data_IF_544233173159
#
_entry.id   IF_544233173159
#
_cell.length_a   1.000
_cell.length_b   1.000
_cell.length_c   1.000
_cell.angle_alpha   90.00
_cell.angle_beta   90.00
_cell.angle_gamma   90.00
#
_symmetry.space_group_name_H-M   'P 1'
#
loop_
_entity.id
_entity.type
_entity.pdbx_description
1 polymer ?
#
# COMPACT_ATOMS: atom_id res chain seq x y z
N UNK A 1 -44.57 3.16 9.20
CA UNK A 1 -43.47 3.57 8.65
C UNK A 1 -42.52 3.36 9.57
N UNK A 2 -41.95 2.34 9.39
CA UNK A 2 -40.65 2.05 10.37
C UNK A 2 -40.19 3.05 10.74
N UNK A 3 -40.25 3.29 11.80
CA UNK A 3 -39.13 4.85 12.60
C UNK A 3 -37.42 3.91 12.35
N UNK A 4 -36.90 3.54 11.39
CA UNK A 4 -35.27 3.77 11.70
C UNK A 4 -34.33 4.09 12.50
N UNK A 5 -34.45 3.73 13.61
CA UNK A 5 -33.44 3.95 14.72
C UNK A 5 -31.83 4.73 13.89
N UNK A 6 -31.99 5.77 14.12
CA UNK A 6 -30.54 6.83 13.58
C UNK A 6 -29.79 5.99 15.22
N UNK A 7 -28.80 4.88 14.39
CA UNK A 7 -27.51 4.62 15.94
C UNK A 7 -26.90 5.91 15.85
N UNK A 8 -26.74 6.48 17.00
CA UNK A 8 -25.93 7.50 17.91
C UNK A 8 -24.44 7.74 16.88
N UNK A 9 -23.66 8.45 16.68
CA UNK A 9 -22.81 8.99 16.18
C UNK A 9 -21.70 8.14 17.30
N UNK A 10 -20.81 7.53 17.82
CA UNK A 10 -19.63 7.28 18.38
C UNK A 10 -18.82 8.61 18.39
N UNK A 11 -18.93 8.90 19.97
CA UNK A 11 -17.74 10.21 19.98
C UNK A 11 -16.22 10.02 20.07
N UNK A 12 -16.07 8.21 20.45
CA UNK A 12 -14.84 8.01 20.22
C UNK A 12 -14.10 8.16 19.08
N UNK A 13 -14.79 7.63 17.78
CA UNK A 13 -14.75 7.88 16.69
C UNK A 13 -14.60 9.24 16.43
N UNK A 14 -15.45 10.14 16.48
CA UNK A 14 -16.03 12.07 16.33
C UNK A 14 -14.83 12.62 16.36
N UNK A 15 -13.93 12.32 17.99
CA UNK A 15 -13.16 12.98 18.98
C UNK A 15 -11.43 12.10 17.49
N UNK A 16 -11.58 11.17 17.37
CA UNK A 16 -10.19 9.90 16.35
C UNK A 16 -10.34 11.86 14.92
N UNK A 17 -11.28 11.61 14.37
CA UNK A 17 -11.67 12.28 13.54
C UNK A 17 -11.50 13.97 13.61
N UNK A 18 -11.34 14.18 14.76
CA UNK A 18 -11.39 15.68 15.11
C UNK A 18 -9.37 16.12 14.72
N UNK A 19 -8.87 15.34 15.15
CA UNK A 19 -7.42 15.49 14.86
C UNK A 19 -6.91 15.43 14.01
N UNK A 20 -7.87 14.97 12.64
CA UNK A 20 -7.35 15.55 11.09
C UNK A 20 -7.55 16.50 10.70
N UNK A 21 -8.06 18.00 11.87
CA UNK A 21 -7.70 18.72 11.51
C UNK A 21 -8.74 19.45 10.00
N UNK A 22 -9.96 18.77 9.78
CA UNK A 22 -11.00 18.34 8.42
C UNK A 22 -11.44 19.69 8.72
N UNK A 23 -12.25 20.43 9.10
CA UNK A 23 -12.94 21.57 10.04
C UNK A 23 -12.50 22.82 8.79
N UNK A 24 -10.85 22.90 8.77
CA UNK A 24 -10.56 23.73 8.73
C UNK A 24 -10.43 23.71 6.69
N UNK A 25 -11.00 22.46 6.54
CA UNK A 25 -10.76 22.78 4.85
C UNK A 25 -12.41 22.20 4.26
N UNK A 26 -12.87 21.66 5.66
CA UNK A 26 -14.37 21.24 4.60
C UNK A 26 -15.74 22.07 5.41
N UNK A 27 -16.79 21.95 4.82
CA UNK A 27 -17.67 22.59 5.75
C UNK A 27 -18.33 21.49 6.57
N UNK A 28 -19.15 21.84 7.27
CA UNK A 28 -19.82 21.14 8.67
C UNK A 28 -20.92 19.87 7.31
N UNK A 29 -21.14 20.19 6.31
CA UNK A 29 -22.30 19.27 6.06
C UNK A 29 -21.21 18.09 5.17
N UNK A 30 -20.23 18.47 4.53
CA UNK A 30 -19.24 17.54 3.75
C UNK A 30 -18.72 16.79 5.18
N UNK A 31 -18.27 17.54 6.12
CA UNK A 31 -17.75 16.86 7.61
C UNK A 31 -18.92 15.78 7.99
N UNK A 32 -20.46 15.41 7.84
CA UNK A 32 -21.39 14.79 8.17
C UNK A 32 -21.09 13.76 7.32
N UNK A 33 -20.73 14.16 5.80
CA UNK A 33 -20.70 12.90 4.99
C UNK A 33 -20.09 12.18 5.34
N UNK A 34 -18.67 12.82 5.57
CA UNK A 34 -17.58 11.64 5.55
C UNK A 34 -17.68 10.68 7.25
N UNK A 35 -17.88 11.54 8.01
CA UNK A 35 -18.51 10.91 9.47
C UNK A 35 -19.22 9.90 8.94
N UNK A 36 -20.47 10.10 8.61
CA UNK A 36 -21.48 8.97 8.62
C UNK A 36 -20.89 7.53 7.37
N UNK A 37 -20.17 7.96 6.19
CA UNK A 37 -19.28 7.44 5.76
C UNK A 37 -18.27 6.18 6.54
N UNK A 38 -17.36 6.69 7.55
CA UNK A 38 -16.95 6.31 7.94
C UNK A 38 -17.39 5.33 9.34
N UNK A 39 -18.16 5.84 10.19
CA UNK A 39 -19.31 4.87 11.00
C UNK A 39 -19.78 3.95 10.34
N UNK A 40 -20.48 3.89 9.06
CA UNK A 40 -20.44 2.60 8.44
C UNK A 40 -19.47 1.67 8.20
N UNK A 41 -18.27 1.99 7.99
CA UNK A 41 -17.26 1.05 7.75
C UNK A 41 -17.16 0.29 8.81
N UNK A 42 -17.21 0.89 10.24
CA UNK A 42 -17.72 0.18 11.60
C UNK A 42 -18.66 -1.00 11.62
N UNK A 43 -19.30 -0.98 10.68
CA UNK A 43 -20.73 -1.97 10.60
C UNK A 43 -20.56 -3.55 10.34
N UNK A 44 -20.99 -3.96 11.30
CA UNK A 44 -21.00 -5.72 10.86
C UNK A 44 -21.20 -5.97 9.47
N UNK A 45 -22.96 -5.30 9.06
CA UNK A 45 -23.64 -5.26 7.96
C UNK A 45 -22.70 -4.52 6.77
N UNK A 46 -21.43 -3.40 7.06
CA UNK A 46 -20.71 -3.06 5.67
C UNK A 46 -20.59 -3.93 4.82
N UNK A 47 -20.49 -3.48 3.26
CA UNK A 47 -20.51 -4.15 2.44
C UNK A 47 -19.92 -3.31 1.20
N UNK A 48 -19.34 -2.17 1.67
CA UNK A 48 -18.98 -1.32 0.96
C UNK A 48 -20.32 -0.23 -0.07
N UNK A 49 -21.34 -0.06 1.18
CA UNK A 49 -22.89 -0.17 0.45
C UNK A 49 -23.10 1.55 1.14
N UNK A 50 -23.12 2.78 -0.23
CA UNK A 50 -23.37 4.09 0.61
C UNK A 50 -24.39 3.63 1.04
N UNK A 51 -25.97 2.74 0.90
CA UNK A 51 -27.01 3.15 1.60
C UNK A 51 -26.71 2.96 3.11
N UNK A 52 -25.34 2.26 3.69
CA UNK A 52 -25.95 2.05 5.45
C UNK A 52 -25.55 3.50 6.23
N UNK A 53 -25.09 4.65 5.23
CA UNK A 53 -24.84 6.00 6.03
C UNK A 53 -25.84 6.49 6.40
N UNK A 54 -27.41 6.29 6.00
CA UNK A 54 -28.66 6.18 6.65
C UNK A 54 -28.62 6.11 7.86
N UNK A 55 -28.13 5.02 8.77
CA UNK A 55 -27.86 4.86 10.08
C UNK A 55 -27.31 6.10 10.73
N UNK A 56 -26.38 6.53 10.27
CA UNK A 56 -25.66 7.60 10.64
C UNK A 56 -26.05 9.62 10.54
N UNK A 57 -26.58 9.52 9.59
CA UNK A 57 -27.31 10.80 9.16
C UNK A 57 -28.33 10.60 8.74
N UNK A 58 -29.35 12.06 8.89
CA UNK A 58 -30.61 11.92 8.29
C UNK A 58 -30.44 12.11 6.68
N UNK A 59 -29.59 12.16 6.03
CA UNK A 59 -29.24 12.80 4.59
C UNK A 59 -29.76 11.06 3.92
N UNK A 60 -30.59 11.50 2.75
CA UNK A 60 -30.61 10.72 2.14
C UNK A 60 -28.95 9.50 1.05
N UNK A 61 -28.96 8.60 0.77
CA UNK A 61 -28.24 8.14 0.28
C UNK A 61 -27.81 9.04 -1.12
N UNK A 62 -28.74 8.94 -1.57
CA UNK A 62 -28.34 9.76 -3.15
C UNK A 62 -27.49 11.23 -2.49
N UNK A 63 -27.38 12.12 -1.60
CA UNK A 63 -26.30 13.27 -0.78
C UNK A 63 -25.29 12.48 -1.14
N UNK A 64 -25.16 11.49 -0.34
CA UNK A 64 -23.87 10.72 -0.34
C UNK A 64 -22.93 10.27 -1.67
N UNK A 65 -23.77 9.43 -2.40
CA UNK A 65 -23.32 9.18 -3.57
C UNK A 65 -23.29 10.88 -4.29
N UNK A 66 -24.00 11.74 -4.18
CA UNK A 66 -23.57 12.83 -4.78
C UNK A 66 -22.56 13.90 -4.62
N UNK A 67 -22.32 13.76 -3.22
CA UNK A 67 -20.72 14.43 -2.33
C UNK A 67 -19.70 13.21 -2.78
N UNK A 68 -19.46 12.49 -3.03
CA UNK A 68 -18.87 11.28 -3.15
C UNK A 68 -18.34 11.75 -5.35
N UNK A 69 -19.03 11.80 -5.97
CA UNK A 69 -19.36 11.66 -7.45
C UNK A 69 -19.11 13.16 -8.06
N UNK A 70 -19.95 14.01 -7.40
CA UNK A 70 -20.33 15.08 -7.91
C UNK A 70 -19.68 16.40 -7.00
N UNK A 71 -19.85 16.64 -5.82
CA UNK A 71 -19.73 17.48 -4.37
C UNK A 71 -18.39 18.47 -4.89
N UNK A 72 -18.69 19.13 -4.62
CA UNK A 72 -17.19 20.66 -4.79
C UNK A 72 -16.22 20.66 -3.87
N UNK A 73 -15.84 19.51 -3.07
CA UNK A 73 -15.14 19.70 -2.33
C UNK A 73 -13.89 19.66 -2.33
N UNK A 74 -13.02 20.38 -2.42
CA UNK A 74 -11.65 19.48 -2.35
C UNK A 74 -11.07 18.75 -1.64
N UNK A 75 -11.01 17.52 -2.53
CA UNK A 75 -10.23 15.81 -2.36
C UNK A 75 -8.89 16.50 -2.12
N UNK A 76 -8.53 17.36 -3.19
CA UNK A 76 -6.45 17.06 -2.86
C UNK A 76 -6.28 17.69 -1.79
N UNK A 77 -6.98 18.76 -1.30
CA UNK A 77 -6.35 18.93 0.09
C UNK A 77 -6.81 18.11 1.10
N UNK A 78 -7.96 17.73 1.04
CA UNK A 78 -8.34 16.58 2.34
C UNK A 78 -7.20 15.38 1.97
N UNK A 79 -6.50 15.29 1.04
CA UNK A 79 -5.58 13.67 0.63
C UNK A 79 -3.81 14.49 0.96
N UNK A 80 -3.51 15.67 0.71
CA UNK A 80 -2.77 16.24 1.00
C UNK A 80 -2.84 16.74 2.76
N UNK A 81 -3.75 16.75 3.41
CA UNK A 81 -3.97 17.19 4.20
C UNK A 81 -3.47 15.57 5.61
N UNK A 82 -4.20 14.41 4.95
CA UNK A 82 -4.01 12.68 5.39
C UNK A 82 -2.32 12.44 5.29
N UNK A 83 -1.93 12.52 4.45
CA UNK A 83 -0.47 12.40 4.02
C UNK A 83 0.54 12.84 4.56
N UNK A 84 0.39 14.68 4.91
CA UNK A 84 1.26 14.90 6.01
C UNK A 84 1.04 14.35 7.37
N UNK A 85 -0.03 14.15 7.76
CA UNK A 85 -0.20 13.31 9.10
C UNK A 85 0.06 12.14 8.97
N UNK A 86 -0.04 11.04 8.00
CA UNK A 86 0.90 9.92 7.78
C UNK A 86 2.24 10.15 8.26
N UNK A 87 2.84 10.70 7.20
CA UNK A 87 4.41 11.25 7.80
C UNK A 87 4.66 11.35 9.22
N UNK A 88 4.06 12.69 9.49
CA UNK A 88 4.03 13.27 11.12
C UNK A 88 4.36 11.99 11.67
N UNK A 89 3.06 11.40 11.63
CA UNK A 89 3.20 10.20 12.40
C UNK A 89 3.94 8.96 12.79
N UNK A 90 4.89 8.88 11.43
CA UNK A 90 5.46 7.48 11.35
C UNK A 90 7.02 8.33 11.28
N UNK A 91 7.16 9.43 10.95
CA UNK A 91 8.60 10.53 11.32
C UNK A 91 8.67 10.55 12.87
N UNK A 92 7.86 10.74 13.70
CA UNK A 92 7.92 11.03 14.79
C UNK A 92 8.37 9.73 15.54
N UNK A 93 7.25 8.79 15.33
CA UNK A 93 8.13 7.77 15.59
C UNK A 93 9.05 7.00 15.35
N UNK A 94 9.46 7.68 14.04
CA UNK A 94 11.36 6.90 13.64
C UNK A 94 12.40 8.06 14.83
N UNK A 95 11.95 9.31 14.93
CA UNK A 95 13.11 9.97 15.97
C UNK A 95 12.85 9.84 17.36
N UNK A 96 11.55 8.79 17.86
CA UNK A 96 11.95 8.64 19.14
C UNK A 96 12.11 7.37 19.81
N UNK A 97 12.34 6.34 18.34
CA UNK A 97 12.49 4.90 18.20
C UNK A 97 13.97 5.16 17.75
N UNK A 98 14.30 5.79 16.97
CA UNK A 98 15.52 5.81 16.15
C UNK A 98 15.98 4.64 14.98
N UNK A 99 14.58 3.95 14.91
CA UNK A 99 14.61 2.87 14.17
C UNK A 99 14.16 3.39 12.59
N UNK A 100 14.56 2.70 11.42
CA UNK A 100 14.44 3.14 9.90
C UNK A 100 12.76 3.19 9.78
N UNK A 101 12.74 4.50 8.68
CA UNK A 101 11.69 4.35 7.84
C UNK A 101 11.33 3.78 7.02
N UNK A 102 10.22 3.03 6.48
CA UNK A 102 10.37 2.36 5.12
C UNK A 102 9.06 2.75 4.29
N UNK A 103 9.20 3.31 3.15
CA UNK A 103 8.42 3.58 1.98
C UNK A 103 8.65 2.05 1.21
N UNK A 104 7.07 1.80 1.18
CA UNK A 104 6.99 0.64 1.00
C UNK A 104 5.84 1.11 -0.44
N UNK A 105 5.98 0.18 -1.56
CA UNK A 105 4.88 0.52 -2.89
C UNK A 105 5.25 -0.97 -3.78
N UNK A 106 3.35 -1.05 -3.99
CA UNK A 106 3.33 -2.03 -4.20
C UNK A 106 1.49 -1.89 -4.97
N UNK A 107 1.01 -2.79 -5.68
CA UNK A 107 -0.13 -2.16 -6.24
C UNK A 107 -1.10 -3.54 -6.32
N UNK A 108 -2.08 -3.19 -6.30
CA UNK A 108 -3.40 -3.96 -6.09
C UNK A 108 -4.83 -3.86 -6.42
N UNK A 109 -5.69 -4.82 -6.89
CA UNK A 109 -6.87 -4.88 -7.82
C UNK A 109 -7.84 -4.88 -7.20
N UNK A 110 -8.83 -4.17 -7.46
CA UNK A 110 -10.43 -4.36 -7.18
C UNK A 110 -11.58 -4.94 -8.28
N UNK A 111 -11.57 -6.17 -8.15
CA UNK A 111 -12.77 -6.96 -9.33
C UNK A 111 -14.17 -6.39 -9.66
N UNK A 112 -14.49 -6.52 -10.56
CA UNK A 112 -15.94 -6.24 -10.92
C UNK A 112 -16.70 -7.14 -11.69
N UNK A 113 -18.05 -7.10 -11.80
CA UNK A 113 -18.81 -7.28 -12.64
C UNK A 113 -18.68 -6.69 -13.55
N UNK A 114 -18.36 -7.29 -14.93
CA UNK A 114 -18.54 -6.15 -16.05
C UNK A 114 -19.39 -6.07 -16.41
N UNK A 115 -20.23 -4.57 -16.47
CA UNK A 115 -21.13 -3.90 -17.43
C UNK A 115 -22.09 -4.55 -18.69
N UNK A 116 -22.60 -4.60 -18.74
CA UNK A 116 -23.62 -5.27 -20.16
C UNK A 116 -22.74 -3.87 -21.16
N UNK A 117 -22.58 -4.49 -22.45
CA UNK A 117 -22.20 -3.94 -23.51
C UNK A 117 -23.01 -2.64 -23.62
N UNK A 118 -24.18 -2.85 -23.46
CA UNK A 118 -25.10 -1.66 -24.14
C UNK A 118 -25.50 -0.85 -22.52
N UNK A 119 -24.69 -0.88 -21.63
CA UNK A 119 -24.67 -0.33 -20.45
C UNK A 119 -24.21 1.04 -20.81
N UNK A 120 -24.99 2.54 -20.53
CA UNK A 120 -25.30 3.85 -21.01
C UNK A 120 -23.61 4.38 -20.02
N UNK A 121 -23.59 4.04 -18.84
CA UNK A 121 -22.42 4.16 -17.85
C UNK A 121 -21.60 3.61 -17.55
N UNK A 122 -20.57 2.73 -17.89
CA UNK A 122 -19.74 2.25 -17.73
C UNK A 122 -18.79 1.68 -16.44
N UNK A 123 -17.86 1.42 -15.59
CA UNK A 123 -17.50 2.02 -14.65
C UNK A 123 -16.00 2.54 -14.82
N UNK A 124 -15.99 4.12 -14.84
CA UNK A 124 -14.73 4.36 -15.06
C UNK A 124 -13.67 4.23 -14.83
N UNK A 125 -12.51 4.26 -15.44
CA UNK A 125 -11.25 3.78 -15.36
C UNK A 125 -11.24 2.17 -14.46
N UNK A 126 -12.36 1.53 -15.26
CA UNK A 126 -11.76 0.10 -15.07
C UNK A 126 -11.62 -0.78 -16.05
N UNK A 127 -10.96 -1.56 -16.45
CA UNK A 127 -10.44 -2.34 -17.93
C UNK A 127 -9.90 -3.84 -17.45
N UNK A 128 -10.52 -4.71 -18.30
CA UNK A 128 -9.95 -6.10 -18.73
C UNK A 128 -8.70 -6.48 -18.64
N UNK A 129 -7.96 -7.00 -17.77
CA UNK A 129 -6.75 -7.27 -17.37
C UNK A 129 -6.34 -8.87 -17.33
N UNK A 130 -5.25 -9.56 -17.59
CA UNK A 130 -5.28 -10.98 -17.09
C UNK A 130 -5.03 -11.09 -16.38
N UNK A 131 -5.43 -11.84 -15.12
CA UNK A 131 -5.43 -11.54 -13.72
C UNK A 131 -4.78 -13.25 -13.97
N UNK A 132 -3.28 -12.90 -13.09
CA UNK A 132 -2.50 -14.37 -13.16
C UNK A 132 -2.91 -15.44 -11.86
N UNK A 133 -3.68 -14.48 -10.94
CA UNK A 133 -4.48 -15.36 -9.84
C UNK A 133 -5.53 -16.00 -10.14
N UNK A 134 -6.32 -15.90 -11.25
CA UNK A 134 -7.43 -16.28 -11.65
C UNK A 134 -7.25 -16.93 -13.43
N UNK A 135 -6.09 -16.76 -13.82
CA UNK A 135 -5.72 -17.26 -15.04
C UNK A 135 -6.76 -16.83 -16.12
N UNK A 136 -7.44 -15.78 -15.99
CA UNK A 136 -8.28 -15.52 -17.22
C UNK A 136 -8.60 -13.87 -17.49
N UNK A 137 -8.66 -12.81 -17.93
CA UNK A 137 -9.28 -11.44 -18.38
C UNK A 137 -10.06 -11.75 -17.51
N UNK A 138 -10.35 -10.67 -16.26
CA UNK A 138 -11.04 -10.21 -15.21
C UNK A 138 -11.51 -8.43 -15.52
N UNK A 139 -12.10 -7.98 -15.05
CA UNK A 139 -12.63 -6.69 -15.09
C UNK A 139 -12.53 -5.87 -13.92
N UNK A 140 -11.57 -4.56 -14.00
CA UNK A 140 -10.85 -4.39 -12.62
C UNK A 140 -10.55 -3.16 -12.65
N UNK A 141 -10.47 -2.35 -11.39
CA UNK A 141 -9.51 -1.23 -11.31
C UNK A 141 -8.29 -1.70 -10.53
N UNK A 142 -7.30 -1.31 -10.92
CA UNK A 142 -6.06 -0.95 -10.33
C UNK A 142 -5.45 -0.02 -9.70
N UNK A 143 -5.21 -0.32 -8.43
CA UNK A 143 -4.10 1.15 -7.59
C UNK A 143 -2.89 0.92 -7.25
N UNK A 144 -2.26 1.61 -7.52
CA UNK A 144 -1.26 1.69 -6.37
C UNK A 144 -1.20 2.36 -5.23
N UNK A 145 -0.69 1.49 -4.57
CA UNK A 145 -0.72 1.48 -2.82
C UNK A 145 1.10 2.14 -2.97
N UNK A 146 0.78 3.32 -1.76
CA UNK A 146 2.27 3.70 -1.36
C UNK A 146 2.03 3.96 0.21
N UNK A 147 3.13 2.71 1.31
CA UNK A 147 2.59 2.91 2.81
C UNK A 147 4.55 3.48 3.49
N UNK A 148 4.26 4.09 4.51
CA UNK A 148 5.04 4.16 5.33
C UNK A 148 5.07 3.45 6.22
N UNK A 149 6.44 3.20 7.07
CA UNK A 149 6.51 2.15 8.06
C UNK A 149 7.33 2.55 9.22
N UNK A 150 7.26 2.19 10.15
CA UNK A 150 8.34 2.63 11.28
C UNK A 150 8.00 1.82 12.69
N UNK A 151 8.86 1.10 13.07
CA UNK A 151 8.79 0.36 14.30
C UNK A 151 7.08 -0.22 14.84
N UNK A 152 6.73 -1.28 13.44
CA UNK A 152 5.71 -1.87 13.30
C UNK A 152 4.25 -1.12 13.06
N UNK A 153 4.43 0.64 13.46
CA UNK A 153 3.40 1.30 12.80
C UNK A 153 3.61 1.29 11.49
N UNK A 154 2.88 1.00 10.90
CA UNK A 154 2.31 1.52 9.03
C UNK A 154 1.12 1.84 8.43
N UNK A 155 1.24 2.59 8.07
CA UNK A 155 0.24 4.04 7.25
C UNK A 155 0.36 3.72 6.04
N UNK A 156 -1.20 4.10 5.76
CA UNK A 156 -0.77 4.26 3.57
C UNK A 156 -0.55 5.67 4.14
N UNK A 157 0.24 5.65 2.98
CA UNK A 157 0.45 7.58 2.14
C UNK A 157 -0.51 7.49 1.15
N UNK A 158 -0.62 6.73 0.19
CA UNK A 158 -1.15 7.37 -0.89
C UNK A 158 -1.84 5.83 -1.22
N UNK A 159 -3.01 6.08 -2.14
CA UNK A 159 -3.85 4.87 -2.72
C UNK A 159 -4.36 5.74 -3.91
N UNK A 160 -3.57 5.27 -5.44
CA UNK A 160 -3.59 6.09 -6.48
C UNK A 160 -4.57 4.93 -7.31
N UNK A 161 -5.98 5.13 -7.78
CA UNK A 161 -6.20 4.60 -9.03
C UNK A 161 -5.65 4.86 -10.08
N UNK A 162 -5.17 4.08 -10.93
CA UNK A 162 -4.34 3.46 -12.40
C UNK A 162 -5.17 3.66 -13.10
N UNK A 163 -5.44 4.74 -14.27
CA UNK A 163 -6.25 4.65 -15.34
C UNK A 163 -5.77 5.08 -16.40
N UNK A 164 -4.67 4.58 -16.59
CA UNK A 164 -3.43 4.39 -17.82
C UNK A 164 -3.09 5.62 -18.70
N UNK A 165 -3.31 6.50 -18.06
CA UNK A 165 -2.81 8.09 -18.35
C UNK A 165 -1.28 8.13 -17.89
N UNK A 166 -1.07 7.77 -17.47
CA UNK A 166 0.39 7.47 -16.66
C UNK A 166 0.91 6.34 -16.20
N UNK A 167 1.66 5.82 -16.46
CA UNK A 167 2.45 5.06 -16.13
C UNK A 167 2.64 4.79 -14.29
N UNK A 168 2.73 3.40 -14.05
CA UNK A 168 2.91 3.21 -12.68
C UNK A 168 3.84 3.82 -11.81
N UNK A 169 5.23 3.53 -12.72
CA UNK A 169 6.31 4.40 -12.42
C UNK A 169 6.31 5.71 -12.27
N UNK A 170 6.01 6.67 -13.37
CA UNK A 170 5.18 7.91 -13.15
C UNK A 170 4.54 8.08 -12.40
N UNK A 171 3.80 7.61 -10.80
CA UNK A 171 2.60 7.78 -10.15
C UNK A 171 3.61 7.97 -9.29
N UNK A 172 4.38 6.47 -8.86
CA UNK A 172 5.42 6.99 -7.73
C UNK A 172 6.68 7.44 -7.74
N UNK A 173 7.29 7.81 -9.20
CA UNK A 173 7.97 8.98 -9.26
C UNK A 173 7.77 10.16 -7.93
N UNK A 174 6.05 10.92 -9.17
CA UNK A 174 5.52 12.18 -8.47
C UNK A 174 5.09 11.78 -6.83
N UNK A 175 4.69 10.96 -6.44
CA UNK A 175 4.89 10.51 -5.39
C UNK A 175 6.16 10.74 -4.00
N UNK A 176 7.08 10.15 -4.41
CA UNK A 176 8.60 10.05 -4.07
C UNK A 176 9.03 11.57 -4.27
N UNK A 177 8.78 12.70 -5.35
CA UNK A 177 9.15 13.78 -5.00
C UNK A 177 8.64 14.46 -3.68
N UNK A 178 7.11 13.75 -3.50
CA UNK A 178 6.58 14.96 -2.31
C UNK A 178 7.25 14.33 -0.83
N UNK A 179 7.19 13.15 -0.89
CA UNK A 179 8.04 13.02 0.60
C UNK A 179 8.97 13.76 1.21
N UNK A 180 8.81 14.00 2.30
CA UNK A 180 10.06 14.88 3.04
C UNK A 180 10.85 14.11 3.33
N UNK A 181 12.46 14.59 3.46
CA UNK A 181 13.53 13.51 3.62
C UNK A 181 13.04 13.00 4.94
N UNK A 182 13.22 11.76 5.38
CA UNK A 182 13.19 11.04 6.32
C UNK A 182 14.05 11.40 7.37
N UNK A 183 13.71 11.43 8.95
CA UNK A 183 14.27 12.00 10.14
C UNK A 183 16.31 10.96 10.42
N UNK A 184 16.14 9.39 9.83
CA UNK A 184 16.64 8.22 10.34
C UNK A 184 17.00 7.48 9.04
N UNK A 185 17.64 6.61 9.12
CA UNK A 185 17.99 5.54 7.79
C UNK A 185 16.45 5.27 7.41
N UNK A 186 16.60 5.14 6.10
CA UNK A 186 15.25 5.26 5.45
C UNK A 186 15.72 4.10 4.11
N UNK A 187 14.45 3.40 3.81
CA UNK A 187 14.52 2.00 2.77
C UNK A 187 13.02 2.62 1.98
N UNK A 188 13.27 1.76 0.53
CA UNK A 188 12.44 2.02 -0.12
C UNK A 188 12.30 0.62 -0.61
N UNK A 189 11.12 -0.32 0.05
CA UNK A 189 10.98 -1.50 -0.69
C UNK A 189 9.58 -1.15 -1.48
N UNK A 190 10.08 -2.40 -2.71
CA UNK A 190 9.20 -2.68 -3.99
C UNK A 190 9.11 -3.90 -4.50
N UNK A 191 8.79 -4.41 -5.17
CA UNK A 191 8.57 -5.75 -6.15
C UNK A 191 9.53 -5.05 -7.30
N UNK A 192 9.63 -6.13 -8.15
CA UNK A 192 10.45 -6.37 -8.78
C UNK A 192 9.46 -5.45 -10.62
N UNK A 193 8.70 -5.30 -9.94
CA UNK A 193 7.52 -4.16 -11.19
C UNK A 193 8.50 -2.77 -11.10
N UNK A 194 8.68 -2.37 -9.57
CA UNK A 194 8.99 -1.02 -9.04
C UNK A 194 10.63 -1.12 -8.97
N UNK A 195 11.74 -1.72 -9.16
CA UNK A 195 12.30 -2.00 -9.30
C UNK A 195 13.45 -1.21 -10.74
N UNK A 196 13.64 0.13 -10.49
CA UNK A 196 13.78 0.80 -11.93
C UNK A 196 14.33 1.80 -11.75
N UNK A 197 15.87 2.03 -12.38
CA UNK A 197 16.80 3.05 -12.45
C UNK A 197 16.23 4.25 -11.60
N UNK A 198 15.08 4.73 -12.46
CA UNK A 198 14.15 5.85 -12.23
C UNK A 198 13.72 6.30 -10.89
N UNK A 199 12.98 5.13 -10.75
CA UNK A 199 12.74 5.10 -9.23
C UNK A 199 13.46 4.97 -8.10
N UNK A 200 14.66 4.50 -8.17
CA UNK A 200 16.02 3.79 -7.61
C UNK A 200 16.20 5.56 -7.42
N UNK A 201 16.74 6.49 -8.34
CA UNK A 201 17.26 7.34 -8.34
C UNK A 201 16.79 9.01 -7.78
N UNK A 202 14.39 8.64 -7.90
CA UNK A 202 13.94 9.47 -6.99
C UNK A 202 13.93 8.97 -5.95
N UNK A 203 13.75 8.17 -5.33
CA UNK A 203 13.72 7.97 -4.14
C UNK A 203 15.29 7.91 -3.07
N UNK A 204 16.75 7.73 -4.25
CA UNK A 204 17.62 8.13 -3.36
C UNK A 204 17.99 10.04 -3.04
N UNK A 205 17.45 10.56 -4.15
CA UNK A 205 16.95 12.21 -3.73
C UNK A 205 17.00 12.28 -2.13
N UNK A 206 15.70 11.19 -2.12
CA UNK A 206 14.64 12.01 -0.70
C UNK A 206 15.23 11.31 0.12
N UNK A 207 16.39 10.30 0.21
CA UNK A 207 17.78 9.96 1.01
C UNK A 207 16.86 8.49 1.68
N UNK A 208 16.26 7.80 0.85
CA UNK A 208 15.75 6.55 0.97
C UNK A 208 17.22 5.63 0.17
N UNK A 209 17.69 4.69 0.55
CA UNK A 209 18.12 3.35 -0.10
C UNK A 209 16.89 2.58 -0.37
N UNK A 210 17.12 1.54 -1.66
CA UNK A 210 16.86 0.87 -2.39
C UNK A 210 16.70 -0.79 -1.93
N UNK A 211 16.09 -1.66 -1.29
CA UNK A 211 16.39 -3.02 -1.25
C UNK A 211 14.58 -3.56 -1.67
N UNK A 212 14.77 -3.99 -2.95
CA UNK A 212 13.82 -4.54 -4.27
C UNK A 212 13.69 -5.66 -4.85
N UNK A 213 12.84 -6.55 -4.70
CA UNK A 213 12.84 -7.69 -5.77
C UNK A 213 13.34 -7.24 -7.46
N UNK A 214 14.13 -7.77 -7.80
CA UNK A 214 14.90 -8.17 -9.15
C UNK A 214 14.19 -8.92 -9.93
N UNK A 215 14.20 -8.64 -11.16
CA UNK A 215 13.52 -9.43 -12.39
C UNK A 215 14.74 -10.05 -12.95
N UNK A 216 14.74 -11.64 -13.03
CA UNK A 216 15.74 -12.36 -13.30
C UNK A 216 16.59 -12.30 -14.74
N UNK A 217 15.93 -11.64 -15.28
CA UNK A 217 16.62 -10.71 -16.66
C UNK A 217 17.45 -9.95 -16.30
N UNK A 218 17.50 -9.48 -15.59
CA UNK A 218 18.63 -8.34 -15.16
C UNK A 218 20.03 -8.35 -15.64
N UNK A 219 20.74 -7.55 -15.93
CA UNK A 219 22.04 -7.85 -16.17
C UNK A 219 23.21 -7.50 -14.94
N UNK A 220 24.10 -8.79 -14.88
CA UNK A 220 25.15 -8.91 -13.36
C UNK A 220 26.55 -9.19 -14.27
N UNK A 221 27.57 -8.82 -13.71
CA UNK A 221 28.77 -8.63 -14.35
C UNK A 221 29.74 -9.77 -13.35
N UNK A 222 29.33 -11.13 -13.07
CA UNK A 222 29.86 -11.78 -12.08
C UNK A 222 31.27 -12.10 -12.80
N UNK A 223 32.69 -12.36 -12.25
CA UNK A 223 33.89 -12.41 -13.18
C UNK A 223 34.09 -11.20 -13.97
N UNK A 224 33.40 -10.21 -13.82
CA UNK A 224 33.49 -8.84 -14.88
C UNK A 224 32.89 -9.90 -16.66
N UNK A 225 32.05 -10.80 -16.36
CA UNK A 225 30.92 -11.20 -17.14
C UNK A 225 30.26 -10.91 -17.41
N UNK A 226 29.32 -10.37 -18.52
CA UNK A 226 28.28 -9.61 -18.65
C UNK A 226 26.90 -10.49 -19.45
N UNK A 227 26.12 -10.83 -18.13
CA UNK A 227 25.16 -11.94 -18.25
C UNK A 227 23.79 -11.68 -17.29
N UNK A 228 22.38 -12.00 -17.76
CA UNK A 228 21.67 -12.53 -16.96
C UNK A 228 21.73 -12.96 -15.55
N UNK A 229 21.19 -12.38 -14.75
CA UNK A 229 21.04 -13.08 -13.19
C UNK A 229 20.51 -14.85 -13.42
N UNK A 230 19.21 -15.04 -14.01
CA UNK A 230 19.25 -16.13 -14.73
C UNK A 230 20.13 -17.16 -15.53
N UNK A 231 21.00 -16.32 -15.96
CA UNK A 231 21.81 -17.47 -17.02
C UNK A 231 23.22 -17.69 -16.20
N UNK A 232 23.31 -17.00 -15.50
CA UNK A 232 24.62 -16.89 -14.08
C UNK A 232 24.13 -18.24 -12.95
N UNK A 233 22.45 -18.39 -12.83
CA UNK A 233 22.21 -18.95 -11.57
C UNK A 233 22.42 -20.52 -11.07
N UNK A 234 22.81 -21.38 -12.86
CA UNK A 234 23.39 -22.73 -13.00
C UNK A 234 24.57 -22.79 -12.64
N UNK A 235 25.28 -22.01 -12.62
CA UNK A 235 26.52 -22.07 -12.50
C UNK A 235 26.83 -21.91 -10.55
N UNK A 236 26.22 -21.58 -10.18
CA UNK A 236 25.99 -21.35 -8.18
C UNK A 236 26.16 -22.73 -8.11
N UNK A 237 27.13 -22.79 -6.90
CA UNK A 237 27.18 -24.15 -6.05
C UNK A 237 27.36 -23.49 -4.58
N UNK A 238 26.71 -24.75 -3.97
CA UNK A 238 26.31 -24.66 -2.40
C UNK A 238 28.01 -24.12 -1.72
N UNK A 239 28.87 -24.78 -2.14
CA UNK A 239 30.10 -24.80 -1.34
C UNK A 239 30.86 -23.31 -1.93
N UNK A 240 29.80 -22.62 -2.66
CA UNK A 240 30.57 -21.68 -3.41
C UNK A 240 30.83 -20.30 -2.35
N UNK A 241 32.00 -19.79 -1.67
CA UNK A 241 32.38 -18.65 -1.15
C UNK A 241 31.60 -17.70 -0.94
N UNK A 242 30.91 -17.35 -1.66
CA UNK A 242 30.03 -16.22 -2.13
C UNK A 242 28.29 -16.66 -1.85
N UNK A 243 28.00 -17.52 -1.21
CA UNK A 243 26.78 -18.38 -0.99
C UNK A 243 26.95 -18.33 0.48
N UNK A 244 25.94 -18.37 0.92
CA UNK A 244 25.54 -18.22 2.04
C UNK A 244 24.23 -18.92 2.40
N UNK A 245 23.90 -19.57 3.78
CA UNK A 245 22.65 -20.01 4.03
C UNK A 245 21.94 -19.37 5.26
N UNK A 246 21.03 -18.70 4.74
CA UNK A 246 20.04 -17.48 5.63
C UNK A 246 19.10 -17.55 6.43
N UNK A 247 18.31 -17.21 7.76
CA UNK A 247 17.12 -17.82 7.85
C UNK A 247 16.43 -16.86 7.99
N UNK A 248 15.23 -16.02 7.16
CA UNK A 248 14.51 -15.35 7.44
C UNK A 248 13.06 -15.42 7.88
N UNK A 249 12.60 -15.35 9.14
CA UNK A 249 11.25 -15.83 9.82
C UNK A 249 11.86 -17.26 9.94
N UNK A 250 10.25 -18.32 9.53
CA UNK A 250 10.97 -19.64 9.74
C UNK A 250 11.36 -20.36 8.30
N UNK A 251 12.13 -19.11 7.11
CA UNK A 251 12.32 -20.76 6.33
C UNK A 251 13.88 -19.79 5.96
N UNK A 252 14.37 -20.58 5.31
CA UNK A 252 15.60 -20.87 5.06
C UNK A 252 15.74 -20.94 3.86
N UNK A 253 17.01 -20.55 3.25
CA UNK A 253 17.27 -19.45 1.98
C UNK A 253 18.88 -19.97 1.99
N UNK A 254 19.06 -20.25 0.52
CA UNK A 254 20.69 -20.43 -0.11
C UNK A 254 20.61 -19.02 -0.70
N UNK A 255 21.78 -18.26 -0.34
CA UNK A 255 21.63 -17.10 -1.28
C UNK A 255 23.01 -16.64 -2.10
N UNK A 256 23.37 -16.62 -3.25
CA UNK A 256 24.55 -16.18 -3.77
C UNK A 256 24.44 -14.50 -3.44
N UNK A 257 25.74 -14.06 -3.68
CA UNK A 257 26.09 -13.00 -3.18
C UNK A 257 26.81 -12.10 -4.05
N UNK A 258 26.30 -11.15 -5.38
CA UNK A 258 27.11 -10.47 -5.92
C UNK A 258 27.10 -8.93 -5.38
N UNK A 259 28.15 -8.36 -5.58
CA UNK A 259 28.59 -7.16 -5.58
C UNK A 259 29.04 -6.57 -6.64
N UNK A 260 28.54 -5.56 -7.04
CA UNK A 260 29.34 -4.76 -8.36
C UNK A 260 27.98 -3.76 -9.49
N UNK A 261 28.27 -3.71 -10.53
CA UNK A 261 27.25 -3.08 -11.29
C UNK A 261 26.06 -3.88 -11.62
N UNK A 262 25.18 -3.33 -11.72
CA UNK A 262 23.46 -3.50 -11.89
C UNK A 262 22.71 -2.93 -13.40
N UNK A 263 22.29 -3.23 -14.22
CA UNK A 263 22.11 -2.48 -15.18
C UNK A 263 22.69 -1.47 -15.47
N UNK A 264 21.50 -0.41 -14.71
CA UNK A 264 21.85 1.46 -15.01
C UNK A 264 21.89 1.67 -13.25
N UNK A 265 22.34 0.71 -12.62
CA UNK A 265 23.21 1.02 -11.12
C UNK A 265 24.28 0.67 -11.44
N UNK A 266 24.95 1.75 -10.85
CA UNK A 266 26.88 1.16 -10.70
C UNK A 266 27.34 0.32 -9.56
N UNK A 267 27.27 0.80 -8.51
CA UNK A 267 27.25 -0.12 -7.30
C UNK A 267 25.65 -0.90 -6.56
N UNK A 268 25.79 -2.06 -6.29
CA UNK A 268 24.66 -2.64 -5.59
C UNK A 268 25.38 -4.26 -5.49
N UNK A 269 24.46 -4.56 -4.60
CA UNK A 269 24.67 -5.28 -3.67
C UNK A 269 23.28 -6.67 -4.42
N UNK A 270 23.38 -7.90 -5.54
CA UNK A 270 22.64 -8.49 -5.77
C UNK A 270 22.22 -10.01 -5.27
N UNK A 271 21.23 -10.36 -4.67
CA UNK A 271 20.94 -11.78 -3.72
C UNK A 271 20.40 -12.59 -5.01
N UNK A 272 21.00 -13.87 -5.37
CA UNK A 272 20.21 -14.88 -6.19
C UNK A 272 19.94 -15.80 -4.96
N UNK A 273 18.36 -16.10 -4.65
CA UNK A 273 18.50 -16.61 -3.85
C UNK A 273 17.12 -17.86 -4.41
N UNK A 274 17.53 -19.02 -3.12
CA UNK A 274 16.65 -20.35 -3.14
C UNK A 274 16.18 -20.62 -1.92
N UNK A 275 15.00 -21.34 -2.05
CA UNK A 275 14.44 -21.66 -1.01
C UNK A 275 15.53 -22.97 -0.33
N UNK A 276 15.64 -23.72 0.81
CA UNK A 276 17.01 -24.68 0.90
C UNK A 276 16.69 -26.26 0.11
N UNK A 277 15.52 -26.34 -0.11
CA UNK A 277 14.67 -27.62 -0.93
C UNK A 277 14.92 -27.27 -2.75
N UNK A 278 15.34 -26.20 -2.95
CA UNK A 278 14.90 -25.70 -4.03
C UNK A 278 16.10 -25.02 -4.93
N UNK A 279 17.59 -25.37 -4.62
CA UNK A 279 18.41 -25.09 -5.11
C UNK A 279 18.98 -25.70 -6.20
N UNK A 280 19.70 -24.70 -6.95
CA UNK A 280 19.10 -25.30 -8.99
C UNK A 280 18.45 -25.46 -9.36
N UNK A 281 16.92 -25.55 -9.42
CA UNK A 281 15.64 -25.27 -9.93
C UNK A 281 15.69 -23.68 -10.12
N UNK A 282 15.72 -23.64 -11.18
CA UNK A 282 15.71 -22.30 -12.19
C UNK A 282 14.56 -21.67 -12.16
N UNK A 283 13.03 -22.35 -11.89
CA UNK A 283 11.75 -21.49 -11.54
C UNK A 283 11.53 -21.10 -10.23
N UNK A 284 12.43 -21.23 -9.47
CA UNK A 284 12.49 -21.22 -8.25
C UNK A 284 13.42 -19.91 -7.41
N UNK A 285 14.33 -19.48 -8.52
CA UNK A 285 15.22 -18.80 -8.52
C UNK A 285 14.28 -17.01 -7.98
N UNK A 286 14.95 -16.49 -7.00
CA UNK A 286 14.55 -14.90 -6.54
C UNK A 286 14.92 -14.40 -6.61
N UNK A 287 15.36 -12.91 -7.29
CA UNK A 287 16.36 -12.10 -7.22
C UNK A 287 16.15 -10.90 -6.51
N UNK A 288 17.11 -10.43 -5.58
CA UNK A 288 17.23 -9.20 -4.78
C UNK A 288 17.85 -8.23 -4.85
N UNK A 289 17.69 -7.18 -5.12
CA UNK A 289 18.92 -6.62 -5.17
C UNK A 289 18.79 -5.01 -3.65
N UNK A 290 20.06 -4.62 -3.30
CA UNK A 290 19.82 -3.60 -2.32
C UNK A 290 21.24 -2.41 -2.88
N UNK A 291 20.65 -1.34 -2.61
CA UNK A 291 21.45 0.00 -3.31
C UNK A 291 22.73 0.05 -1.68
N UNK A 292 22.10 -0.29 -0.57
CA UNK A 292 23.22 -0.29 0.84
C UNK A 292 23.68 -1.63 0.43
N UNK A 293 25.08 -1.21 0.53
CA UNK A 293 26.32 -2.49 -0.18
C UNK A 293 26.81 -2.97 1.38
N UNK A 294 26.56 -2.08 2.48
CA UNK A 294 27.00 -2.66 4.02
C UNK A 294 26.00 -3.95 4.82
N UNK A 295 25.09 -3.16 4.12
CA UNK A 295 24.40 -4.86 5.13
C UNK A 295 24.85 -6.28 4.25
N UNK A 296 24.76 -7.41 5.52
CA UNK A 296 24.72 -8.42 5.12
C UNK A 296 23.86 -8.75 4.27
N UNK A 297 23.88 -9.83 3.88
CA UNK A 297 22.98 -11.09 3.35
C UNK A 297 21.89 -11.27 4.03
N UNK A 298 21.55 -11.97 5.46
CA UNK A 298 20.53 -11.74 6.57
C UNK A 298 20.00 -10.38 6.66
N UNK A 299 20.77 -9.10 6.80
CA UNK A 299 19.81 -8.06 6.92
C UNK A 299 19.13 -7.77 6.12
N UNK A 300 19.67 -7.94 4.86
CA UNK A 300 18.46 -7.77 3.10
C UNK A 300 17.48 -8.20 3.09
N UNK A 301 17.26 -9.42 3.38
CA UNK A 301 16.67 -10.20 3.36
C UNK A 301 15.65 -9.94 4.37
N UNK A 302 15.86 -9.80 5.63
CA UNK A 302 15.16 -9.65 6.44
C UNK A 302 14.55 -7.89 6.55
N UNK A 303 15.11 -7.31 6.22
CA UNK A 303 14.56 -5.69 5.55
C UNK A 303 13.40 -6.14 4.58
N UNK A 304 13.87 -6.83 3.23
CA UNK A 304 12.60 -6.45 2.27
C UNK A 304 11.51 -7.41 2.88
N UNK A 305 11.44 -8.37 4.11
CA UNK A 305 10.33 -9.03 4.26
C UNK A 305 9.43 -7.91 5.28
N UNK A 306 9.80 -6.94 5.58
CA UNK A 306 9.10 -5.73 5.80
C UNK A 306 8.00 -5.48 5.05
N UNK A 307 8.33 -5.74 3.47
CA UNK A 307 7.59 -5.21 2.04
C UNK A 307 5.83 -5.79 3.00
N UNK A 308 6.06 -7.07 3.14
CA UNK A 308 4.72 -8.08 3.70
C UNK A 308 3.75 -6.89 4.19
N UNK A 309 3.84 -5.84 4.50
CA UNK A 309 3.11 -5.05 5.19
C UNK A 309 2.04 -4.61 4.82
N UNK A 310 2.56 -3.80 3.06
CA UNK A 310 1.58 -3.64 2.60
C UNK A 310 0.71 -4.52 1.95
N UNK A 311 0.90 -5.72 1.62
CA UNK A 311 -0.10 -6.78 1.30
C UNK A 311 -1.29 -7.28 2.90
N UNK A 312 -0.85 -6.86 3.57
CA UNK A 312 -1.56 -7.06 5.13
C UNK A 312 -2.79 -5.98 4.60
N UNK A 313 -1.66 -4.75 4.28
CA UNK A 313 -3.30 -3.77 4.18
C UNK A 313 -4.23 -3.74 3.22
N UNK A 314 -3.29 -4.19 1.99
CA UNK A 314 -4.47 -4.44 0.92
C UNK A 314 -5.52 -5.40 1.28
N UNK A 315 -5.21 -6.66 2.15
CA UNK A 315 -5.86 -7.70 2.49
C UNK A 315 -6.91 -7.03 3.56
N UNK A 316 -6.48 -5.80 5.00
CA UNK A 316 -7.53 -5.31 5.52
C UNK A 316 -8.22 -4.82 4.87
N UNK A 317 -8.07 -3.57 3.55
CA UNK A 317 -8.81 -3.20 3.10
C UNK A 317 -10.33 -3.87 2.44
N UNK A 318 -9.61 -4.83 1.58
CA UNK A 318 -10.54 -5.51 0.98
C UNK A 318 -11.16 -6.58 1.88
N UNK A 319 -11.27 -6.75 3.13
CA UNK A 319 -11.95 -7.71 3.42
C UNK A 319 -12.99 -7.35 4.85
N UNK A 320 -12.17 -6.15 5.23
CA UNK A 320 -12.94 -5.13 6.31
C UNK A 320 -13.55 -4.10 5.88
N UNK A 321 -12.86 -3.58 4.71
CA UNK A 321 -13.50 -2.13 4.44
C UNK A 321 -13.90 -2.26 3.09
N UNK A 322 -14.17 -3.42 2.23
CA UNK A 322 -14.47 -3.72 1.32
C UNK A 322 -14.39 -2.63 0.39
N UNK A 323 -13.01 -2.41 -0.25
CA UNK A 323 -12.63 -1.94 -0.80
C UNK A 323 -12.79 -2.15 -2.73
N UNK A 324 -12.61 -3.51 -2.15
CA UNK A 324 -13.32 -4.10 -3.78
C UNK A 324 -14.71 -4.25 -4.15
N UNK A 325 -15.61 -3.80 -3.49
CA UNK A 325 -16.87 -3.75 -3.55
C UNK A 325 -17.83 -2.38 -3.94
N UNK A 326 -16.95 -1.53 -4.04
CA UNK A 326 -17.43 -0.34 -4.60
C UNK A 326 -18.45 -0.15 -5.61
N UNK A 327 -19.42 0.16 -5.09
CA UNK A 327 -20.74 0.17 -6.19
C UNK A 327 -20.64 1.57 -7.03
N UNK A 328 -19.71 2.45 -6.94
CA UNK A 328 -19.68 3.83 -7.71
C UNK A 328 -18.96 3.40 -8.89
N UNK A 329 -19.46 4.55 -10.19
CA UNK A 329 -19.03 4.45 -11.49
C UNK A 329 -18.70 5.26 -11.97
N UNK A 330 -18.38 6.48 -11.15
CA UNK A 330 -17.21 7.47 -12.14
C UNK A 330 -15.90 7.69 -10.91
N UNK A 331 -14.81 7.16 -11.86
CA UNK A 331 -13.42 7.36 -11.32
C UNK A 331 -13.39 8.77 -10.04
N UNK A 332 -13.92 10.26 -10.06
CA UNK A 332 -13.67 10.90 -8.74
C UNK A 332 -14.54 10.25 -7.57
N UNK A 333 -15.98 9.57 -7.36
CA UNK A 333 -16.09 9.18 -6.49
C UNK A 333 -15.55 7.67 -5.69
N UNK A 334 -14.80 7.12 -6.32
CA UNK A 334 -13.93 6.12 -6.49
C UNK A 334 -12.59 6.35 -5.31
N UNK A 335 -12.28 7.44 -6.26
CA UNK A 335 -10.98 7.72 -5.36
C UNK A 335 -10.73 8.56 -4.28
N UNK A 336 -12.37 9.21 -4.36
CA UNK A 336 -12.85 9.90 -2.90
C UNK A 336 -13.21 8.85 -1.81
N UNK A 337 -13.67 7.68 -2.48
CA UNK A 337 -14.27 6.49 -1.26
C UNK A 337 -12.37 5.63 -1.03
N UNK A 338 -11.82 5.34 -1.96
CA UNK A 338 -9.93 5.01 -1.27
C UNK A 338 -9.66 6.00 -0.30
N UNK A 339 -9.66 6.93 -0.51
CA UNK A 339 -9.36 8.07 0.80
C UNK A 339 -9.92 7.45 1.76
N UNK A 340 -11.38 7.58 1.91
CA UNK A 340 -11.61 7.85 3.39
C UNK A 340 -11.96 6.40 4.07
N UNK A 341 -11.82 5.12 2.98
CA UNK A 341 -11.54 4.17 3.50
C UNK A 341 -9.42 4.05 4.24
N UNK A 342 -8.81 4.47 3.47
CA UNK A 342 -7.46 4.74 3.96
C UNK A 342 -7.67 5.77 5.36
N UNK A 343 -8.53 6.70 5.56
CA UNK A 343 -8.49 7.33 6.93
C UNK A 343 -9.12 6.69 7.48
N UNK A 344 -10.22 5.12 7.49
CA UNK A 344 -10.46 4.52 8.80
C UNK A 344 -9.06 3.60 8.96
N UNK A 345 -8.76 2.88 8.10
CA UNK A 345 -6.99 2.35 8.21
C UNK A 345 -6.10 3.24 9.05
N UNK A 346 -6.26 4.49 8.69
CA UNK A 346 -5.38 5.62 9.53
C UNK A 346 -5.62 5.23 11.00
N UNK A 347 -7.22 5.91 11.67
CA UNK A 347 -7.62 5.49 12.83
C UNK A 347 -7.69 4.72 13.42
N UNK A 348 -7.67 3.56 12.91
CA UNK A 348 -7.39 1.83 13.68
C UNK A 348 -5.97 2.01 13.89
N UNK A 349 -4.85 2.16 13.19
CA UNK A 349 -3.33 2.08 13.55
C UNK A 349 -2.90 2.73 14.47
N UNK A 350 -3.94 3.94 14.31
CA UNK A 350 -2.72 5.48 15.25
C UNK A 350 -3.44 5.45 16.98
N UNK A 351 -4.44 4.29 17.61
CA UNK A 351 -5.26 4.67 18.52
C UNK A 351 -3.85 3.98 19.41
N UNK A 352 -3.74 4.91 20.35
CA UNK A 352 -2.57 4.78 21.75
C UNK A 352 -2.34 3.12 21.95
N UNK A 353 -3.36 2.59 22.13
CA UNK A 353 -3.50 0.99 23.21
C UNK A 353 -3.22 -0.11 22.07
N UNK A 354 -3.41 0.27 20.48
CA UNK A 354 -3.34 -0.69 19.51
C UNK A 354 -2.79 -0.16 18.51
N UNK A 355 -1.81 0.96 18.82
CA UNK A 355 -0.76 1.26 17.43
C UNK A 355 0.13 0.23 16.80
N UNK A 356 -0.49 0.89 15.75
CA UNK A 356 -0.24 -0.38 14.51
C UNK A 356 -0.72 -1.44 14.40
N UNK A 357 -1.81 -1.90 15.27
CA UNK A 357 -2.40 -3.31 15.28
C UNK A 357 -4.02 -2.96 14.51
N UNK A 358 -4.03 -3.01 13.19
CA UNK A 358 -5.36 -2.58 12.55
C UNK A 358 -6.31 -3.56 12.93
N UNK A 359 -6.22 -4.73 13.49
CA UNK A 359 -7.54 -5.59 13.71
C UNK A 359 -8.26 -5.30 15.13
N UNK A 360 -7.41 -4.87 15.58
CA UNK A 360 -7.59 -4.45 17.43
C UNK A 360 -7.82 -3.01 17.39
N UNK A 361 -7.85 -2.19 16.57
CA UNK A 361 -8.18 -0.99 16.83
C UNK A 361 -9.61 -0.84 15.89
N UNK A 362 -9.58 -1.70 14.78
CA UNK A 362 -10.87 -1.56 13.94
C UNK A 362 -11.90 -2.40 15.27
N UNK A 363 -11.95 -3.29 15.85
CA UNK A 363 -12.54 -4.06 16.88
C UNK A 363 -13.18 -3.26 17.89
N UNK A 364 -11.96 -2.59 18.72
CA UNK A 364 -12.34 -1.27 19.64
C UNK A 364 -13.56 -0.11 18.72
N UNK A 365 -13.43 0.31 17.93
CA UNK A 365 -14.13 1.33 17.12
C UNK A 365 -15.71 0.60 16.80
N UNK A 366 -15.56 -0.82 16.45
CA UNK A 366 -17.29 -1.28 16.22
C UNK A 366 -17.45 -1.16 17.41
N UNK A 367 -16.97 -1.83 18.46
CA UNK A 367 -17.18 -1.92 19.86
C UNK A 367 -17.85 -0.53 20.42
N UNK A 368 -17.48 0.35 20.41
CA UNK A 368 -17.28 1.83 20.48
C UNK A 368 -19.01 2.33 19.63
N UNK A 369 -18.95 1.78 18.39
CA UNK A 369 -20.24 2.32 17.89
C UNK A 369 -21.57 1.20 18.39
N UNK A 370 -21.36 0.01 18.77
CA UNK A 370 -21.93 -0.98 18.77
C UNK A 370 -22.75 -0.29 20.35
N UNK A 371 -22.17 0.43 21.40
CA UNK A 371 -22.49 0.74 22.80
C UNK A 371 -22.71 2.54 22.51
N UNK A 372 -22.87 3.00 21.61
CA UNK A 372 -23.46 4.30 21.47
C UNK A 372 -24.89 4.39 21.24
#
# INVERSE_FOLDING_TARGET
MSHEYIVKQSEEICKSLSQLRFRKILSDVYLEHIIAIIHSAFMPSYHGKIANTKYFSEKHRTSVAHFLNDGKWDSLEVDRSFRKQAVDTVYHESRKSGQPVFCIVDDTIASYTAPSSQALHPIEAAYYHMSHLKKCHDYEHQAVGVMLSCNGLSLNYAMVLYDKSRSKIEIVRRIAQDLPVPPNAAYFLCDSWYTSSELIAAFAQKGFQTIGALRTNRIIYPNQIRQQAKAFAPAIRKDDPNVSLVTVGHRRFYAYRYEGKVSDCEKAVVLLCYSEKSLGNPDALRVFISTQTNFSTQEILEMYAKRWSIEVFFRNCKQKLAFDKCQLRKQRGIERMWLLLSLVHFLCCTLPDYRGAFEKGFAYFRECLLQA
#
